data_IF_877540883750
#
_entry.id   IF_877540883750
#
_cell.length_a   1.000
_cell.length_b   1.000
_cell.length_c   1.000
_cell.angle_alpha   90.00
_cell.angle_beta   90.00
_cell.angle_gamma   90.00
#
_symmetry.space_group_name_H-M   'P 1'
#
loop_
_entity.id
_entity.type
_entity.pdbx_description
1 polymer ?
#
# COMPACT_ATOMS: atom_id res chain seq x y z
N UNK A 1 -10.47 35.26 -13.33
CA UNK A 1 -9.09 34.65 -13.89
C UNK A 1 -8.91 32.83 -14.01
N UNK A 2 -8.74 32.73 -15.42
CA UNK A 2 -8.91 31.72 -15.97
C UNK A 2 -8.38 30.16 -15.43
N UNK A 3 -9.02 29.19 -15.52
CA UNK A 3 -8.81 27.99 -16.84
C UNK A 3 -9.68 26.86 -16.13
N UNK A 4 -10.65 26.94 -16.56
CA UNK A 4 -10.63 25.20 -17.87
C UNK A 4 -10.42 23.95 -17.30
N UNK A 5 -11.94 22.67 -17.81
CA UNK A 5 -11.88 21.75 -17.32
C UNK A 5 -11.51 21.36 -18.91
N UNK A 6 -10.46 20.10 -18.98
CA UNK A 6 -10.57 19.44 -20.18
C UNK A 6 -11.32 17.89 -19.86
N UNK A 7 -12.76 18.11 -20.22
CA UNK A 7 -13.33 16.27 -20.66
C UNK A 7 -11.92 15.79 -21.86
N UNK A 8 -11.78 14.64 -21.69
CA UNK A 8 -11.13 14.00 -22.82
C UNK A 8 -12.39 12.76 -23.64
N UNK A 9 -12.94 12.91 -24.27
CA UNK A 9 -13.70 12.07 -24.98
C UNK A 9 -12.99 11.74 -26.21
N UNK A 10 -13.08 10.35 -26.20
CA UNK A 10 -12.54 9.08 -27.71
C UNK A 10 -13.31 9.42 -28.65
N UNK A 11 -13.26 9.29 -29.79
CA UNK A 11 -13.85 9.27 -30.69
C UNK A 11 -13.45 7.93 -31.32
N UNK A 12 -14.69 6.81 -31.74
CA UNK A 12 -14.88 5.20 -32.05
C UNK A 12 -14.41 5.56 -34.16
N UNK A 13 -14.00 4.83 -34.73
CA UNK A 13 -13.41 5.08 -35.52
C UNK A 13 -14.27 3.63 -36.41
N UNK A 14 -15.09 3.87 -37.33
CA UNK A 14 -15.71 3.01 -38.19
C UNK A 14 -15.19 2.05 -39.33
N UNK A 15 -15.60 1.03 -39.74
CA UNK A 15 -15.36 0.29 -40.94
C UNK A 15 -15.47 0.87 -42.00
N UNK A 16 -15.40 1.16 -43.06
CA UNK A 16 -15.44 1.06 -44.52
C UNK A 16 -14.77 -0.06 -45.51
N UNK A 17 -15.36 -0.76 -46.32
CA UNK A 17 -14.70 -1.03 -47.52
C UNK A 17 -14.95 -1.24 -48.65
N UNK A 18 -14.34 -2.00 -49.63
CA UNK A 18 -14.72 -2.03 -50.83
C UNK A 18 -14.38 -0.87 -52.16
N UNK A 19 -13.32 -1.69 -53.11
CA UNK A 19 -13.33 -1.81 -54.73
C UNK A 19 -13.75 -1.05 -55.15
N UNK A 20 -11.78 -0.85 -56.28
CA UNK A 20 -11.75 -1.53 -57.72
C UNK A 20 -12.04 0.12 -58.65
N UNK A 21 -11.48 0.16 -59.66
CA UNK A 21 -11.00 -0.17 -60.86
C UNK A 21 -10.28 1.15 -61.57
N UNK A 22 -9.85 0.99 -62.69
CA UNK A 22 -9.74 0.44 -63.64
C UNK A 22 -8.17 1.04 -64.42
N UNK A 23 -7.20 0.89 -65.31
CA UNK A 23 -7.42 0.71 -67.09
C UNK A 23 -5.47 0.37 -66.93
N UNK A 24 -5.32 -0.38 -67.91
CA UNK A 24 -4.85 -0.92 -69.23
C UNK A 24 -3.22 -0.05 -69.58
N UNK A 25 -2.58 -0.78 -70.12
CA UNK A 25 -2.61 -1.53 -71.36
C UNK A 25 -1.29 -1.94 -71.66
N UNK A 26 -1.04 -3.13 -72.52
CA UNK A 26 -0.23 -3.63 -73.62
C UNK A 26 1.14 -3.03 -73.51
N UNK A 27 1.75 -4.20 -73.74
CA UNK A 27 2.77 -4.02 -75.09
C UNK A 27 4.08 -5.65 -75.02
N UNK A 28 3.72 -6.07 -75.57
CA UNK A 28 4.85 -7.45 -75.85
C UNK A 28 5.97 -6.79 -76.54
N UNK A 29 6.90 -7.22 -76.72
CA UNK A 29 8.28 -8.02 -77.80
C UNK A 29 9.74 -7.74 -77.02
N UNK A 30 10.83 -8.34 -77.31
CA UNK A 30 10.72 -9.65 -78.47
C UNK A 30 11.83 -10.08 -77.52
N UNK A 31 12.18 -11.60 -77.74
CA UNK A 31 13.45 -12.52 -77.15
C UNK A 31 14.62 -12.30 -78.11
N UNK A 32 15.39 -11.55 -77.26
CA UNK A 32 17.06 -11.20 -77.36
C UNK A 32 17.96 -12.30 -76.72
N UNK A 33 18.06 -14.01 -77.74
CA UNK A 33 19.62 -14.35 -78.10
C UNK A 33 20.32 -14.85 -76.77
N UNK A 34 20.43 -15.74 -75.90
CA UNK A 34 21.10 -16.03 -75.19
C UNK A 34 22.70 -16.02 -75.44
N UNK A 35 23.53 -15.53 -75.03
CA UNK A 35 24.87 -15.17 -74.64
C UNK A 35 25.88 -15.68 -73.48
N UNK A 36 26.24 -17.41 -73.86
CA UNK A 36 26.96 -18.29 -72.93
C UNK A 36 27.57 -17.25 -71.58
N UNK A 37 26.85 -17.22 -70.40
CA UNK A 37 27.79 -17.04 -68.99
C UNK A 37 28.66 -18.63 -68.90
N UNK A 38 29.76 -18.72 -68.93
CA UNK A 38 30.48 -19.78 -68.09
C UNK A 38 30.26 -20.23 -66.44
N UNK A 39 29.84 -21.31 -66.49
CA UNK A 39 29.09 -21.74 -64.94
C UNK A 39 30.48 -21.69 -64.40
N UNK A 40 30.86 -20.46 -63.60
CA UNK A 40 31.41 -20.42 -62.39
C UNK A 40 30.45 -21.02 -61.14
N UNK A 41 30.81 -22.61 -60.76
CA UNK A 41 30.10 -22.59 -59.36
C UNK A 41 30.48 -22.07 -58.21
N UNK A 42 29.60 -21.61 -57.86
CA UNK A 42 29.33 -20.85 -56.94
C UNK A 42 29.09 -21.93 -55.63
N UNK A 43 29.74 -21.93 -55.03
CA UNK A 43 29.88 -23.17 -53.86
C UNK A 43 28.29 -22.57 -52.81
N UNK A 44 27.58 -23.54 -52.74
CA UNK A 44 26.30 -23.47 -52.39
C UNK A 44 26.64 -22.92 -51.08
N UNK A 45 26.16 -21.94 -50.73
CA UNK A 45 26.03 -21.06 -48.91
C UNK A 45 25.44 -21.83 -48.44
N UNK A 46 25.07 -22.81 -48.02
CA UNK A 46 24.12 -23.80 -47.48
C UNK A 46 24.93 -23.63 -45.94
N UNK A 47 24.61 -22.40 -45.27
CA UNK A 47 25.22 -22.21 -44.07
C UNK A 47 24.53 -20.88 -43.60
N UNK A 48 23.87 -20.59 -42.56
CA UNK A 48 23.52 -19.55 -41.90
C UNK A 48 21.94 -19.03 -41.68
N UNK A 49 21.11 -19.59 -41.97
CA UNK A 49 19.59 -19.32 -41.85
C UNK A 49 19.13 -19.55 -40.25
N UNK A 50 19.41 -21.03 -39.91
CA UNK A 50 18.57 -21.42 -38.76
C UNK A 50 19.54 -20.87 -37.39
N UNK A 51 20.71 -20.72 -37.44
CA UNK A 51 21.88 -20.13 -36.55
C UNK A 51 20.77 -18.59 -36.32
N UNK A 52 20.78 -17.88 -37.05
CA UNK A 52 20.39 -16.45 -36.65
C UNK A 52 19.35 -16.55 -36.53
N UNK A 53 18.01 -17.03 -36.51
CA UNK A 53 16.43 -17.77 -35.87
C UNK A 53 16.40 -17.85 -34.96
N UNK A 54 17.63 -18.73 -34.09
CA UNK A 54 17.73 -18.78 -32.90
C UNK A 54 18.56 -17.89 -31.89
N UNK A 55 19.27 -17.25 -32.88
CA UNK A 55 20.10 -16.27 -31.90
C UNK A 55 19.38 -15.52 -31.48
N UNK A 56 18.20 -14.46 -32.76
CA UNK A 56 17.63 -13.53 -32.07
C UNK A 56 16.56 -13.63 -31.10
N UNK A 57 15.80 -15.17 -31.50
CA UNK A 57 14.84 -15.68 -30.56
C UNK A 57 15.56 -15.78 -29.03
N UNK A 58 16.85 -16.36 -28.96
CA UNK A 58 17.09 -16.61 -27.35
C UNK A 58 17.18 -15.07 -27.13
N UNK A 59 18.43 -14.53 -27.59
CA UNK A 59 18.09 -12.77 -27.37
C UNK A 59 17.18 -11.88 -26.82
N UNK A 60 16.17 -12.17 -27.59
CA UNK A 60 14.94 -11.56 -27.45
C UNK A 60 14.23 -12.09 -25.43
N UNK A 61 14.66 -13.23 -26.04
CA UNK A 61 13.77 -13.97 -24.15
C UNK A 61 15.03 -13.98 -23.32
N UNK A 62 16.08 -13.91 -23.89
CA UNK A 62 16.99 -13.41 -22.64
C UNK A 62 16.47 -11.70 -21.71
N UNK A 63 16.61 -10.71 -22.93
CA UNK A 63 16.08 -9.28 -22.98
C UNK A 63 14.66 -9.55 -21.90
N UNK A 64 13.83 -10.22 -22.26
CA UNK A 64 12.35 -9.92 -21.86
C UNK A 64 12.49 -10.94 -20.85
N UNK A 65 13.58 -11.83 -20.53
CA UNK A 65 13.50 -12.39 -18.67
C UNK A 65 14.55 -11.20 -18.00
N UNK A 66 15.09 -10.11 -18.52
CA UNK A 66 15.50 -9.55 -17.89
C UNK A 66 14.81 -8.52 -17.64
N UNK A 67 13.96 -8.17 -18.78
CA UNK A 67 13.16 -6.65 -18.42
C UNK A 67 11.87 -7.01 -17.04
N UNK A 68 11.55 -8.68 -16.98
CA UNK A 68 10.57 -8.64 -16.40
C UNK A 68 11.19 -8.99 -14.90
N UNK A 69 12.43 -9.50 -14.73
CA UNK A 69 12.86 -9.63 -13.38
C UNK A 69 13.51 -8.39 -13.23
N UNK A 70 13.68 -7.41 -14.03
CA UNK A 70 14.24 -6.01 -12.92
C UNK A 70 13.21 -5.22 -12.68
N UNK A 71 11.61 -5.38 -13.66
CA UNK A 71 10.35 -5.22 -13.25
C UNK A 71 9.58 -5.77 -11.89
N UNK A 72 9.93 -6.92 -11.24
CA UNK A 72 9.34 -7.41 -10.02
C UNK A 72 9.61 -6.71 -8.94
N UNK A 73 11.41 -6.48 -8.97
CA UNK A 73 12.02 -6.14 -7.87
C UNK A 73 12.04 -4.37 -7.76
N UNK A 74 11.39 -3.34 -8.48
CA UNK A 74 10.54 -2.03 -8.05
C UNK A 74 9.32 -2.40 -7.52
N UNK A 75 8.28 -2.95 -7.91
CA UNK A 75 7.35 -2.76 -7.79
C UNK A 75 7.56 -3.24 -5.86
N UNK A 76 8.08 -4.34 -5.58
CA UNK A 76 8.52 -5.15 -4.19
C UNK A 76 8.76 -4.14 -3.19
N UNK A 77 10.07 -3.20 -3.72
CA UNK A 77 10.33 -2.29 -3.56
C UNK A 77 9.13 -0.88 -2.98
N UNK A 78 8.68 -0.16 -3.59
CA UNK A 78 7.58 0.86 -3.61
C UNK A 78 6.51 0.29 -2.46
N UNK A 79 6.26 -1.35 -2.70
CA UNK A 79 5.46 -1.70 -1.67
C UNK A 79 5.74 -1.46 -0.35
N UNK A 80 6.93 -1.70 0.33
CA UNK A 80 7.36 -1.74 1.40
C UNK A 80 7.87 -0.60 2.13
N UNK A 81 8.24 0.68 0.82
CA UNK A 81 8.20 2.24 1.54
C UNK A 81 6.90 2.66 1.84
N UNK A 82 5.81 2.13 0.72
CA UNK A 82 4.54 2.71 1.53
C UNK A 82 3.92 2.19 2.80
N UNK A 83 4.26 1.07 2.84
CA UNK A 83 3.66 0.17 4.59
C UNK A 83 4.55 0.40 5.15
N UNK A 84 5.89 1.05 5.47
CA UNK A 84 6.75 1.67 6.55
C UNK A 84 6.09 3.08 6.45
N UNK A 85 5.69 3.88 5.46
CA UNK A 85 5.26 5.66 5.81
C UNK A 85 3.82 5.04 6.43
N UNK A 86 3.22 4.23 6.26
CA UNK A 86 1.99 4.11 6.90
C UNK A 86 2.02 3.76 8.15
N UNK A 87 3.19 2.57 8.94
CA UNK A 87 3.34 2.57 9.64
C UNK A 87 3.82 3.89 10.70
N UNK A 88 4.63 4.59 10.04
CA UNK A 88 4.65 6.11 10.99
C UNK A 88 3.92 7.01 10.54
N UNK A 89 2.98 6.92 9.92
CA UNK A 89 1.63 7.99 10.45
C UNK A 89 1.11 7.34 11.23
N UNK A 90 0.87 5.85 11.68
CA UNK A 90 0.28 5.40 12.49
C UNK A 90 0.71 5.62 13.82
N UNK A 91 2.46 5.56 13.64
CA UNK A 91 3.44 6.06 15.38
C UNK A 91 2.93 7.35 15.28
N UNK A 92 2.50 8.46 14.56
CA UNK A 92 2.31 9.82 14.56
C UNK A 92 1.13 10.32 15.06
N UNK A 93 0.17 9.57 14.79
CA UNK A 93 -1.46 9.52 14.94
C UNK A 93 -1.62 9.11 16.40
N UNK A 94 -0.69 8.10 17.01
CA UNK A 94 -1.19 7.39 18.01
C UNK A 94 -0.66 8.68 19.23
N UNK A 95 1.01 9.22 19.25
CA UNK A 95 1.26 10.09 19.59
C UNK A 95 0.68 11.01 19.77
N UNK A 96 0.18 11.96 18.81
CA UNK A 96 -0.84 13.03 18.61
C UNK A 96 -2.04 12.71 19.66
N UNK A 97 -3.10 11.42 19.32
CA UNK A 97 -3.95 11.12 20.42
C UNK A 97 -3.74 11.42 21.45
N UNK A 98 -2.53 10.61 21.85
CA UNK A 98 -1.92 10.23 23.32
C UNK A 98 -1.99 11.65 24.43
N UNK A 99 -1.65 12.98 23.48
CA UNK A 99 -1.75 14.47 23.70
C UNK A 99 -2.46 14.73 24.20
N UNK A 100 -3.77 14.22 23.88
CA UNK A 100 -4.99 15.27 24.08
C UNK A 100 -6.01 14.32 25.50
N UNK A 101 -5.24 13.48 25.70
CA UNK A 101 -5.35 12.06 26.68
C UNK A 101 -5.29 12.43 28.11
N UNK A 102 -5.99 12.80 29.36
CA UNK A 102 -5.22 12.81 30.39
C UNK A 102 -5.81 11.77 31.27
N UNK A 103 -4.83 11.16 31.45
CA UNK A 103 -5.10 9.84 32.75
C UNK A 103 -5.31 10.39 33.95
N UNK A 104 -5.88 9.72 35.09
CA UNK A 104 -6.08 10.54 36.88
C UNK A 104 -4.69 10.62 37.32
N UNK A 105 -3.58 9.73 37.16
CA UNK A 105 -2.63 9.48 37.59
C UNK A 105 -1.58 10.52 36.77
N UNK A 106 -0.86 11.35 36.75
CA UNK A 106 0.29 11.79 36.07
C UNK A 106 1.20 10.57 35.60
N UNK A 107 2.12 10.02 34.58
CA UNK A 107 2.66 9.05 34.55
C UNK A 107 4.29 10.09 33.77
N UNK A 108 5.36 9.50 34.17
CA UNK A 108 6.23 9.98 33.89
C UNK A 108 6.85 9.11 31.88
N UNK A 109 6.30 7.79 32.43
CA UNK A 109 6.37 7.50 31.19
C UNK A 109 5.08 6.69 30.31
N UNK A 110 5.03 6.34 29.49
CA UNK A 110 4.00 5.97 28.53
C UNK A 110 4.11 4.85 28.50
N UNK A 111 3.37 3.40 28.89
CA UNK A 111 3.38 2.19 28.39
C UNK A 111 2.17 2.00 27.55
N UNK A 112 3.13 1.49 26.24
CA UNK A 112 1.96 1.20 25.04
C UNK A 112 2.23 -0.37 24.60
N UNK A 113 0.97 -1.22 25.58
CA UNK A 113 0.80 -2.26 24.98
C UNK A 113 0.38 -3.04 23.46
N UNK A 114 0.62 -3.98 22.73
CA UNK A 114 0.39 -4.48 21.58
C UNK A 114 -0.26 -5.19 21.47
N UNK A 115 -1.51 -5.61 21.51
CA UNK A 115 -2.05 -6.93 21.63
C UNK A 115 -2.82 -7.28 20.26
N UNK A 116 -2.47 -8.40 19.84
CA UNK A 116 -2.28 -9.29 18.57
C UNK A 116 -1.47 -9.07 17.70
N UNK A 117 -2.17 -9.97 16.55
CA UNK A 117 -1.16 -9.72 15.17
C UNK A 117 -1.45 -8.07 14.52
N UNK A 118 -0.59 -7.67 14.98
CA UNK A 118 -0.29 -5.91 14.50
C UNK A 118 0.67 -5.62 12.94
N UNK A 119 0.05 -5.29 12.02
CA UNK A 119 0.48 -5.13 10.59
C UNK A 119 1.61 -3.58 11.50
N UNK A 120 1.27 -3.22 11.85
CA UNK A 120 2.11 -1.66 11.65
C UNK A 120 2.63 -1.42 13.17
N UNK A 121 2.87 -2.14 14.07
CA UNK A 121 3.43 -1.99 15.21
C UNK A 121 5.22 -2.10 15.16
N UNK A 122 5.25 -2.59 13.92
CA UNK A 122 7.09 -2.70 13.96
C UNK A 122 7.30 -1.42 14.39
N UNK A 123 7.14 -0.12 14.27
CA UNK A 123 7.17 1.36 14.16
C UNK A 123 7.30 1.69 15.57
N UNK A 124 6.18 0.88 16.07
CA UNK A 124 5.90 1.79 17.83
C UNK A 124 6.82 1.00 18.27
N UNK A 125 7.56 0.10 18.29
CA UNK A 125 8.62 -0.42 18.67
C UNK A 125 9.72 0.38 18.99
N UNK A 126 10.48 1.39 17.46
CA UNK A 126 11.42 1.44 17.66
C UNK A 126 11.09 3.24 17.94
N UNK A 127 10.31 3.47 17.45
CA UNK A 127 10.20 5.22 17.01
C UNK A 127 9.18 6.17 18.17
N UNK A 128 8.56 5.48 18.94
CA UNK A 128 7.55 6.08 20.23
C UNK A 128 8.24 6.97 21.07
N UNK A 129 10.06 6.09 21.30
CA UNK A 129 10.58 7.04 22.81
C UNK A 129 10.83 8.40 22.15
N UNK A 130 11.42 8.81 21.24
CA UNK A 130 12.19 9.47 20.79
C UNK A 130 10.94 11.26 20.80
N UNK A 131 10.11 10.88 20.40
CA UNK A 131 8.69 12.04 20.03
C UNK A 131 7.68 12.64 20.53
N UNK A 132 7.50 11.39 21.83
CA UNK A 132 6.14 11.70 22.94
C UNK A 132 6.78 12.32 23.75
N UNK A 133 6.07 13.11 24.89
CA UNK A 133 5.97 13.75 26.28
C UNK A 133 5.05 13.83 27.01
N UNK A 134 4.89 12.73 27.52
CA UNK A 134 6.07 11.69 28.34
C UNK A 134 6.31 10.76 27.32
N UNK A 135 7.32 10.38 27.11
CA UNK A 135 7.68 9.07 26.49
C UNK A 135 6.83 8.26 26.05
N UNK A 136 7.25 7.44 25.57
CA UNK A 136 6.38 6.23 25.17
C UNK A 136 7.66 4.77 24.75
N UNK A 137 6.97 4.26 25.51
CA UNK A 137 7.85 2.64 25.59
C UNK A 137 6.43 1.68 25.24
N UNK A 138 6.94 0.96 23.94
CA UNK A 138 6.19 -0.08 23.64
C UNK A 138 6.80 -1.28 23.49
N UNK A 139 5.71 -2.40 24.15
CA UNK A 139 6.45 -3.81 24.07
C UNK A 139 4.85 -4.63 23.76
N UNK A 140 4.82 -5.83 22.89
CA UNK A 140 4.09 -6.75 22.88
C UNK A 140 3.53 -7.26 24.07
N UNK A 141 2.11 -7.99 24.13
CA UNK A 141 1.36 -7.91 25.26
C UNK A 141 0.82 -9.47 24.75
N UNK A 142 0.58 -10.40 25.18
CA UNK A 142 0.13 -11.55 24.61
C UNK A 142 -1.72 -11.78 24.73
N UNK A 143 -2.62 -11.71 23.74
CA UNK A 143 -3.89 -11.88 23.92
C UNK A 143 -4.30 -12.59 25.39
N UNK A 144 -3.54 -13.23 25.46
CA UNK A 144 -3.91 -14.30 27.13
C UNK A 144 -3.72 -13.25 28.53
N UNK A 145 -2.68 -12.66 28.29
CA UNK A 145 -2.37 -11.75 29.88
C UNK A 145 -3.34 -10.84 29.50
N UNK A 146 -3.26 -10.73 31.60
CA UNK A 146 -4.71 -10.01 31.63
C UNK A 146 -3.67 -8.54 31.65
N UNK A 147 -4.82 -7.62 31.35
CA UNK A 147 -4.38 -5.62 30.54
C UNK A 147 -4.90 -5.18 32.33
N UNK A 148 -3.77 -4.76 32.93
CA UNK A 148 -4.09 -3.99 33.68
C UNK A 148 -3.05 -2.31 33.81
N UNK A 149 -4.06 -1.20 34.47
CA UNK A 149 -3.22 0.09 34.30
C UNK A 149 -2.00 -0.05 34.93
N UNK A 150 -1.75 -0.76 35.85
CA UNK A 150 -0.20 -0.69 36.48
C UNK A 150 0.91 -1.28 34.87
N UNK A 151 0.59 -1.51 34.34
CA UNK A 151 1.36 -2.83 33.37
C UNK A 151 1.16 -1.68 31.53
N UNK A 152 -0.03 -1.25 31.55
CA UNK A 152 -0.20 -0.14 29.84
C UNK A 152 -0.71 0.63 30.21
N UNK A 153 -0.25 2.25 29.80
CA UNK A 153 -1.39 2.78 29.84
C UNK A 153 -1.94 3.02 28.49
N UNK A 154 -1.45 2.70 26.94
CA UNK A 154 -2.16 2.27 25.94
C UNK A 154 -1.89 1.21 25.52
N UNK A 155 -3.18 0.97 24.64
CA UNK A 155 -3.00 -0.67 24.40
C UNK A 155 -3.76 -0.27 22.85
N UNK A 156 -2.94 -0.97 22.01
CA UNK A 156 -2.77 -1.09 20.59
C UNK A 156 -3.13 -1.89 20.15
N UNK A 157 -4.31 -2.52 19.73
CA UNK A 157 -5.14 -3.98 18.90
C UNK A 157 -5.02 -4.25 17.97
N UNK A 158 -4.13 -5.13 17.39
CA UNK A 158 -4.01 -5.70 16.37
C UNK A 158 -5.12 -6.85 15.93
N UNK A 159 -5.12 -7.46 15.21
CA UNK A 159 -5.93 -9.06 15.19
C UNK A 159 -5.92 -9.78 16.24
N UNK A 160 -6.89 -10.60 16.86
CA UNK A 160 -7.16 -11.29 17.60
C UNK A 160 -8.19 -12.25 17.44
N UNK A 161 -9.00 -13.39 18.30
CA UNK A 161 -9.45 -13.73 18.15
C UNK A 161 -11.46 -13.16 18.68
N UNK A 162 -12.35 -13.78 18.55
CA UNK A 162 -13.46 -13.44 19.65
C UNK A 162 -13.83 -13.55 20.79
N UNK A 163 -13.05 -14.55 21.60
CA UNK A 163 -13.08 -14.92 22.75
C UNK A 163 -11.90 -13.81 23.98
N UNK A 164 -10.93 -13.32 23.28
CA UNK A 164 -9.66 -13.29 23.23
C UNK A 164 -10.06 -11.39 22.98
N UNK A 165 -10.81 -10.59 22.37
CA UNK A 165 -11.34 -9.76 22.27
C UNK A 165 -12.27 -9.23 23.44
N UNK A 166 -13.37 -10.22 23.69
CA UNK A 166 -14.18 -10.12 24.52
C UNK A 166 -13.62 -10.00 26.42
N UNK A 167 -12.49 -11.16 26.34
CA UNK A 167 -11.95 -10.94 27.44
C UNK A 167 -10.80 -9.18 27.57
N UNK A 168 -10.54 -8.90 26.50
CA UNK A 168 -9.89 -8.02 26.76
C UNK A 168 -10.19 -6.83 26.67
N UNK A 169 -11.95 -6.72 26.40
CA UNK A 169 -12.25 -5.43 26.80
C UNK A 169 -12.86 -5.70 28.07
N UNK A 170 -13.28 -6.53 28.21
CA UNK A 170 -13.69 -6.55 29.75
C UNK A 170 -13.10 -6.18 30.88
N UNK A 171 -11.87 -6.19 30.68
CA UNK A 171 -10.52 -6.03 30.92
C UNK A 171 -10.41 -4.55 31.33
N UNK A 172 -10.42 -4.29 29.92
CA UNK A 172 -10.11 -2.14 29.91
C UNK A 172 -11.39 -1.70 30.72
N UNK A 173 -12.93 -2.35 30.69
CA UNK A 173 -12.96 -1.48 31.46
C UNK A 173 -13.29 -1.02 32.84
N UNK A 174 -13.62 0.55 32.81
CA UNK A 174 -13.23 1.22 34.49
C UNK A 174 -11.54 1.40 34.78
N UNK A 175 -10.85 0.85 34.18
CA UNK A 175 -9.63 1.05 33.68
C UNK A 175 -8.80 2.36 33.30
N UNK A 176 -7.80 3.20 33.62
CA UNK A 176 -7.68 4.54 32.83
C UNK A 176 -6.44 4.07 31.39
N UNK A 177 -7.00 3.41 30.97
CA UNK A 177 -6.18 2.95 29.77
C UNK A 177 -6.96 3.27 28.24
N UNK A 178 -5.80 4.06 27.10
CA UNK A 178 -6.51 4.66 26.21
C UNK A 178 -6.38 3.23 25.08
N UNK A 179 -7.78 2.94 24.85
CA UNK A 179 -7.48 1.69 23.48
C UNK A 179 -7.59 2.09 22.20
N UNK A 180 -6.65 1.63 20.93
CA UNK A 180 -6.82 2.07 19.53
C UNK A 180 -6.32 0.97 19.04
N UNK A 181 -7.00 0.51 17.99
CA UNK A 181 -7.77 -0.33 17.10
C UNK A 181 -6.86 0.10 15.46
N UNK A 182 -6.14 -1.06 15.70
CA UNK A 182 -5.29 -0.91 13.79
C UNK A 182 -6.34 -0.54 12.77
N UNK A 183 -5.63 -0.75 11.67
CA UNK A 183 -6.83 0.12 10.40
C UNK A 183 -6.64 -1.58 9.77
N UNK A 184 -8.71 -1.53 9.62
CA UNK A 184 -9.12 -3.04 8.48
C UNK A 184 -9.66 -3.96 9.97
N UNK A 185 -9.57 -3.57 10.92
CA UNK A 185 -10.16 -4.55 12.10
C UNK A 185 -11.62 -4.37 11.69
N UNK A 186 -12.67 -5.13 12.13
CA UNK A 186 -14.12 -5.13 11.95
C UNK A 186 -14.69 -4.00 12.46
N UNK A 187 -15.60 -3.44 12.52
CA UNK A 187 -16.42 -2.36 13.00
C UNK A 187 -16.74 -2.68 14.33
N UNK A 188 -17.10 -3.58 14.46
CA UNK A 188 -17.71 -4.45 16.10
C UNK A 188 -16.37 -3.77 17.27
N UNK A 189 -15.21 -3.07 16.91
CA UNK A 189 -14.04 -3.37 17.50
C UNK A 189 -14.42 -2.38 18.81
N UNK A 190 -14.95 -2.50 19.94
CA UNK A 190 -14.90 -1.52 21.08
C UNK A 190 -14.02 -0.59 21.90
N UNK A 191 -12.91 -0.57 20.87
CA UNK A 191 -11.99 0.62 21.30
C UNK A 191 -12.47 2.29 21.31
N UNK A 192 -11.62 2.79 22.40
CA UNK A 192 -11.99 4.66 22.09
C UNK A 192 -11.55 4.87 20.73
N UNK A 193 -10.97 4.39 19.99
CA UNK A 193 -10.13 5.10 18.89
C UNK A 193 -10.31 3.40 17.63
N UNK A 194 -10.76 3.64 16.27
CA UNK A 194 -10.52 2.86 15.57
C UNK A 194 -10.11 3.26 14.19
N UNK A 195 -8.71 2.91 13.71
CA UNK A 195 -8.06 3.99 12.76
C UNK A 195 -8.40 3.67 11.65
N UNK A 196 -8.36 3.87 10.55
CA UNK A 196 -8.80 3.64 9.35
C UNK A 196 -8.07 4.38 8.30
N UNK A 197 -7.49 3.72 7.25
CA UNK A 197 -6.77 4.06 6.11
C UNK A 197 -8.12 4.77 5.41
N UNK A 198 -8.16 6.37 4.48
CA UNK A 198 -8.88 6.82 3.81
C UNK A 198 -7.46 7.50 3.03
N UNK A 199 -7.79 7.08 1.44
CA UNK A 199 -6.51 7.49 0.83
C UNK A 199 -4.92 7.07 1.42
N UNK A 200 -4.56 8.42 1.10
CA UNK A 200 -3.16 8.05 1.78
C UNK A 200 -3.19 9.17 3.35
N UNK A 201 -3.89 9.04 3.91
CA UNK A 201 -3.91 9.35 5.24
C UNK A 201 -4.97 8.76 5.94
N UNK A 202 -4.79 8.52 7.31
CA UNK A 202 -5.44 7.97 8.64
C UNK A 202 -6.32 8.76 9.42
N UNK A 203 -7.23 7.95 9.12
CA UNK A 203 -8.27 8.70 9.63
C UNK A 203 -8.85 7.85 11.12
N UNK A 204 -9.63 8.64 11.93
CA UNK A 204 -10.16 7.34 12.94
C UNK A 204 -11.81 7.56 12.79
N UNK A 205 -12.64 6.51 13.75
CA UNK A 205 -13.41 6.32 14.03
C UNK A 205 -13.37 6.88 15.68
N UNK A 206 -14.25 7.40 16.49
CA UNK A 206 -14.09 7.60 17.54
C UNK A 206 -15.54 6.92 18.84
N UNK A 207 -15.08 5.92 19.90
CA UNK A 207 -16.31 5.60 20.57
C UNK A 207 -16.41 6.01 21.69
N UNK A 208 -17.10 6.85 21.76
CA UNK A 208 -18.08 7.67 22.71
C UNK A 208 -18.20 7.14 24.27
N UNK A 209 -19.02 6.24 23.99
CA UNK A 209 -19.24 5.01 24.90
C UNK A 209 -17.96 4.18 26.01
N UNK A 210 -17.19 3.97 24.88
CA UNK A 210 -16.06 3.39 25.29
C UNK A 210 -14.65 4.62 26.36
N UNK A 211 -14.86 5.83 25.69
CA UNK A 211 -14.40 7.31 26.29
C UNK A 211 -14.96 7.18 27.73
N UNK A 212 -16.17 7.35 27.47
CA UNK A 212 -17.05 7.67 28.96
C UNK A 212 -16.45 6.65 30.30
N UNK A 213 -16.49 5.23 29.76
CA UNK A 213 -16.05 3.87 30.77
C UNK A 213 -14.76 3.68 30.98
N UNK A 214 -13.80 4.52 30.57
CA UNK A 214 -12.17 4.51 30.82
C UNK A 214 -11.81 5.59 31.45
N UNK A 215 -12.39 6.02 32.19
CA UNK A 215 -12.13 7.39 33.36
C UNK A 215 -11.06 7.86 32.85
N UNK A 216 -10.68 7.55 31.54
CA UNK A 216 -10.08 8.66 31.09
C UNK A 216 -10.29 10.27 30.26
N UNK A 217 -9.59 11.32 30.73
CA UNK A 217 -10.31 12.52 30.21
C UNK A 217 -9.22 12.93 28.99
N UNK A 218 -10.38 12.88 27.45
CA UNK A 218 -10.00 13.04 26.32
C UNK A 218 -10.58 14.83 26.31
N UNK A 219 -9.54 15.00 25.38
CA UNK A 219 -10.18 16.60 25.00
C UNK A 219 -10.96 16.65 23.34
N UNK A 220 -11.53 17.53 23.39
CA UNK A 220 -12.51 17.18 22.13
C UNK A 220 -11.64 17.66 21.29
N UNK A 221 -10.64 18.21 21.14
CA UNK A 221 -9.47 19.13 20.10
C UNK A 221 -9.07 17.63 19.21
N UNK A 222 -9.26 16.34 19.95
CA UNK A 222 -8.62 15.55 18.95
C UNK A 222 -9.43 15.06 17.63
N UNK A 223 -10.93 15.61 17.64
CA UNK A 223 -12.02 15.02 16.39
C UNK A 223 -11.47 15.93 15.19
N UNK A 224 -10.64 17.37 15.52
CA UNK A 224 -10.38 18.54 15.30
C UNK A 224 -8.70 18.17 14.27
N UNK A 225 -7.95 17.54 15.35
CA UNK A 225 -7.08 16.75 14.88
C UNK A 225 -7.40 15.28 13.43
N UNK A 226 -8.36 14.94 13.98
CA UNK A 226 -8.41 13.87 13.03
C UNK A 226 -8.74 14.21 11.41
N UNK A 227 -9.68 15.55 11.77
CA UNK A 227 -9.97 15.98 9.92
C UNK A 227 -8.90 16.66 9.61
N UNK A 228 -7.97 17.18 10.34
CA UNK A 228 -6.51 18.05 9.68
C UNK A 228 -5.91 16.60 8.86
N UNK A 229 -5.48 15.76 9.81
CA UNK A 229 -5.14 14.30 8.91
C UNK A 229 -6.02 13.95 7.78
N UNK A 230 -7.29 13.66 8.06
CA UNK A 230 -7.82 13.57 7.23
C UNK A 230 -8.27 14.36 6.26
N UNK A 231 -7.27 15.64 6.18
CA UNK A 231 -6.74 16.71 4.83
C UNK A 231 -5.71 17.02 3.97
N UNK A 232 -4.81 16.44 4.62
CA UNK A 232 -3.17 16.50 4.36
C UNK A 232 -2.67 15.75 3.02
N UNK A 233 -2.85 16.55 1.84
CA UNK A 233 -2.88 15.99 0.54
C UNK A 233 -1.51 14.83 0.51
#
# INVERSE_FOLDING_TARGET
MYISTASWKYPESGNVTLKQLLFMHKNVAPLTRKRNVPLTRTPCARENFLTQFQITSRMCIALFIFLTTTFSSIVQAQNNATELQRAQNISHVIIGISSYVRWPTPSSELRLCVVGEAKYAGVLMDSAKESSVPPIRAHQLSPKSDVTSAECNIVYIGNIDGAEREKLFAQLNGQPILSISEPGLPSTTRSMFSLKFRDTQIAFEVNLDAIARSGLRVHPNVLQFAKREAQKP
#
